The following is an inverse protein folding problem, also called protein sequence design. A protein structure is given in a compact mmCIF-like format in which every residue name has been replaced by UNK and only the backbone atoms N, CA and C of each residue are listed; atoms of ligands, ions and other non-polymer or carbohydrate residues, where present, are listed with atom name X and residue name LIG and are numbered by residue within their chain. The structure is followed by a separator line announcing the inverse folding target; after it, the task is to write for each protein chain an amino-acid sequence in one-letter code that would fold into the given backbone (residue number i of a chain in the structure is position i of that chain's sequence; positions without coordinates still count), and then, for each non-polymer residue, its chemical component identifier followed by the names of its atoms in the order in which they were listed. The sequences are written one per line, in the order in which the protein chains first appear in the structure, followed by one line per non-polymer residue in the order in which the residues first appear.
data_IF_341918403277
#
_entry.id   IF_341918403277
#
_cell.length_a   1.000
_cell.length_b   1.000
_cell.length_c   1.000
_cell.angle_alpha   90.00
_cell.angle_beta   90.00
_cell.angle_gamma   90.00
#
_symmetry.space_group_name_H-M   'P 1'
#
loop_
_entity.id
_entity.type
_entity.pdbx_description
1 polymer ?
#
# COMPACT_ATOMS: atom_id res chain seq x y z
N UNK A 1 10.32 -50.36 28.23
CA UNK A 1 10.02 -49.87 27.01
C UNK A 1 10.33 -48.71 26.69
N UNK A 2 11.13 -48.57 25.81
CA UNK A 2 12.32 -47.34 25.34
C UNK A 2 11.40 -46.22 25.11
N UNK A 3 11.31 -44.95 25.43
CA UNK A 3 10.41 -43.95 24.44
C UNK A 3 10.78 -43.75 23.96
N UNK A 4 10.54 -43.72 22.73
CA UNK A 4 11.67 -42.87 21.29
C UNK A 4 11.20 -41.89 21.25
N UNK A 5 12.24 -40.83 22.32
CA UNK A 5 12.13 -39.35 22.02
C UNK A 5 12.07 -38.81 20.48
N UNK A 6 10.74 -37.65 20.02
CA UNK A 6 10.93 -37.64 18.78
C UNK A 6 11.90 -36.50 18.34
N UNK A 7 12.98 -37.18 17.49
CA UNK A 7 14.03 -36.35 17.12
C UNK A 7 13.59 -35.02 16.00
N UNK A 8 14.03 -33.75 16.48
CA UNK A 8 13.91 -32.86 16.15
C UNK A 8 13.82 -33.08 14.10
N UNK A 9 13.29 -33.27 13.50
CA UNK A 9 13.02 -32.96 11.92
C UNK A 9 12.94 -31.64 11.71
N UNK A 10 14.10 -31.57 10.44
CA UNK A 10 14.63 -30.70 9.49
C UNK A 10 13.15 -30.12 8.95
N UNK A 11 12.17 -31.25 8.38
CA UNK A 11 11.03 -30.39 7.85
C UNK A 11 9.85 -30.14 8.52
N UNK A 12 9.98 -29.95 10.06
CA UNK A 12 8.78 -29.72 11.09
C UNK A 12 9.48 -27.96 11.13
N UNK A 13 10.84 -28.00 11.09
CA UNK A 13 11.63 -26.64 11.25
C UNK A 13 10.91 -25.29 10.15
N UNK A 14 11.23 -26.00 8.83
CA UNK A 14 10.73 -25.18 7.37
C UNK A 14 9.40 -25.33 7.62
N UNK A 15 8.57 -26.08 7.99
CA UNK A 15 7.42 -25.90 7.82
C UNK A 15 6.86 -24.66 8.14
N UNK A 16 7.35 -24.52 9.79
CA UNK A 16 7.28 -23.26 10.48
C UNK A 16 7.54 -21.96 9.83
N UNK A 17 8.38 -22.19 9.01
CA UNK A 17 9.47 -20.98 8.66
C UNK A 17 8.82 -20.74 7.28
N UNK A 18 7.94 -21.50 6.63
CA UNK A 18 7.15 -21.39 5.08
C UNK A 18 6.02 -20.21 5.92
N UNK A 19 5.46 -21.11 6.39
CA UNK A 19 4.21 -20.64 7.00
C UNK A 19 4.49 -19.16 7.93
N UNK A 20 5.04 -18.78 8.39
CA UNK A 20 5.53 -17.19 8.44
C UNK A 20 6.05 -16.39 7.39
N UNK A 21 7.07 -16.89 6.49
CA UNK A 21 7.13 -16.12 5.20
C UNK A 21 6.20 -15.58 4.37
N UNK A 22 5.27 -16.79 3.64
CA UNK A 22 3.77 -16.35 3.34
C UNK A 22 3.10 -15.69 4.02
N UNK A 23 3.00 -15.35 5.60
CA UNK A 23 1.88 -14.45 6.15
C UNK A 23 2.50 -12.71 5.62
N UNK A 24 4.03 -12.76 6.09
CA UNK A 24 4.76 -11.65 5.68
C UNK A 24 4.31 -11.34 3.87
N UNK A 25 4.74 -12.04 3.46
CA UNK A 25 4.58 -11.71 1.60
C UNK A 25 3.36 -11.32 1.26
N UNK A 26 2.25 -11.43 1.84
CA UNK A 26 0.96 -11.63 1.74
C UNK A 26 0.23 -9.94 2.58
N UNK A 27 0.87 -9.21 3.65
CA UNK A 27 1.12 -8.04 3.92
C UNK A 27 2.37 -7.01 3.45
N UNK A 28 2.93 -7.66 2.46
CA UNK A 28 3.93 -6.69 2.04
C UNK A 28 3.23 -6.65 0.88
N UNK A 29 2.68 -7.14 -0.17
CA UNK A 29 2.06 -7.18 -1.21
C UNK A 29 0.85 -6.10 -0.76
N UNK A 30 -0.07 -6.51 0.21
CA UNK A 30 -1.17 -5.81 0.57
C UNK A 30 -0.87 -4.28 0.35
N UNK A 31 0.45 -3.62 0.85
CA UNK A 31 0.88 -3.25 1.50
C UNK A 31 1.42 -2.34 0.27
N UNK A 32 2.32 -3.14 -0.47
CA UNK A 32 2.42 -2.28 -1.96
C UNK A 32 1.59 -1.65 -2.56
N UNK A 33 -0.04 -2.37 -2.65
CA UNK A 33 -0.86 -2.32 -3.46
C UNK A 33 -1.36 -0.93 -2.79
N UNK A 34 -1.75 -0.40 -1.32
CA UNK A 34 -2.33 0.32 -1.03
C UNK A 34 -1.00 1.55 -0.90
N UNK A 35 -0.04 1.49 -1.14
CA UNK A 35 1.40 2.12 -1.81
C UNK A 35 1.75 2.24 -2.76
N UNK A 36 0.95 1.85 -3.90
CA UNK A 36 0.82 2.08 -5.19
C UNK A 36 0.86 4.01 -5.01
N UNK A 37 2.07 4.83 -5.28
CA UNK A 37 1.90 5.97 -5.57
C UNK A 37 0.46 6.36 -6.82
N UNK A 38 -0.67 7.08 -5.89
CA UNK A 38 -1.33 7.12 -7.52
C UNK A 38 -0.48 7.62 -8.67
N UNK A 39 -0.54 6.92 -9.64
CA UNK A 39 0.08 7.62 -11.02
C UNK A 39 -0.09 8.65 -11.12
N UNK A 40 1.18 9.95 -10.82
CA UNK A 40 0.73 11.39 -10.64
C UNK A 40 0.13 11.79 -12.19
N UNK A 41 -0.96 11.18 -12.77
CA UNK A 41 -1.85 11.48 -13.92
C UNK A 41 -0.91 12.77 -14.75
N UNK A 42 0.19 13.08 -15.45
CA UNK A 42 0.70 13.87 -15.86
C UNK A 42 -0.62 14.80 -16.45
N UNK A 43 -0.89 15.90 -15.98
CA UNK A 43 -2.15 16.44 -16.46
C UNK A 43 -1.82 17.47 -17.85
N UNK A 44 -2.51 16.36 -18.37
CA UNK A 44 -2.48 17.42 -20.02
C UNK A 44 -2.42 19.10 -19.74
N UNK A 45 -1.71 19.79 -20.89
CA UNK A 45 -1.07 20.92 -20.70
C UNK A 45 -2.72 21.61 -20.16
N UNK A 46 -3.22 22.41 -19.39
CA UNK A 46 -4.42 23.04 -18.96
C UNK A 46 -5.05 24.08 -19.78
N UNK A 47 -5.45 24.25 -20.20
CA UNK A 47 -5.78 25.88 -21.15
C UNK A 47 -5.93 26.68 -20.22
N UNK A 48 -5.09 28.04 -20.72
CA UNK A 48 -5.05 28.85 -20.03
C UNK A 48 -5.75 29.66 -20.01
N UNK A 49 -6.04 30.29 -18.38
CA UNK A 49 -7.52 30.82 -18.08
C UNK A 49 -7.92 32.03 -18.59
N UNK A 50 -9.11 32.32 -19.21
CA UNK A 50 -9.68 33.37 -19.80
C UNK A 50 -9.43 34.48 -19.25
N UNK A 51 -9.47 34.71 -17.40
CA UNK A 51 -9.76 35.50 -17.05
C UNK A 51 -8.19 35.92 -16.14
N UNK A 52 -7.17 35.84 -16.90
CA UNK A 52 -6.14 36.25 -16.07
C UNK A 52 -5.87 36.02 -14.73
N UNK A 53 -5.54 34.48 -14.19
CA UNK A 53 -5.13 34.55 -12.83
C UNK A 53 -4.62 32.98 -12.65
N UNK A 54 -2.83 33.16 -12.97
CA UNK A 54 -2.24 31.44 -12.85
C UNK A 54 -2.73 30.65 -11.68
N UNK A 55 -3.62 31.06 -11.48
CA UNK A 55 -3.94 29.95 -9.60
C UNK A 55 -4.98 29.70 -9.96
N UNK A 56 -4.31 28.01 -10.08
CA UNK A 56 -5.12 26.80 -10.15
C UNK A 56 -5.31 26.51 -8.72
N UNK A 57 -6.91 25.90 -8.80
CA UNK A 57 -6.73 24.63 -7.33
C UNK A 57 -6.53 23.54 -7.64
N UNK A 58 -5.36 23.62 -6.34
CA UNK A 58 -4.61 22.39 -6.07
C UNK A 58 -6.03 21.02 -5.23
N UNK A 59 -5.97 20.22 -5.32
CA UNK A 59 -6.82 18.85 -4.67
C UNK A 59 -6.95 18.70 -3.50
N UNK A 60 -6.01 19.10 -2.67
CA UNK A 60 -5.79 19.51 -1.88
C UNK A 60 -6.71 20.40 -0.91
N UNK A 61 -6.80 21.77 -1.70
CA UNK A 61 -7.73 22.83 -1.29
C UNK A 61 -9.02 22.67 -1.73
N UNK A 62 -9.40 22.00 -2.45
CA UNK A 62 -11.04 21.37 -3.41
C UNK A 62 -11.22 20.55 -1.86
N UNK A 63 -10.33 19.51 -1.60
CA UNK A 63 -10.79 18.72 -0.86
C UNK A 63 -10.83 18.96 0.90
N UNK A 64 -10.00 19.88 1.15
CA UNK A 64 -10.41 20.72 2.09
C UNK A 64 -11.16 21.46 2.32
N UNK A 65 -12.19 22.22 1.13
CA UNK A 65 -13.34 23.04 1.30
C UNK A 65 -15.04 21.85 1.05
N UNK A 66 -14.38 20.99 0.61
CA UNK A 66 -15.32 19.80 0.56
C UNK A 66 -15.68 19.54 1.27
N UNK A 67 -14.63 19.27 2.50
CA UNK A 67 -14.87 18.03 3.98
C UNK A 67 -15.50 19.09 4.79
N UNK A 68 -14.83 20.35 4.81
CA UNK A 68 -15.71 21.47 5.32
C UNK A 68 -16.82 22.06 5.79
N UNK A 69 -17.49 21.99 4.14
CA UNK A 69 -18.93 22.58 3.92
C UNK A 69 -20.17 21.66 5.07
N UNK A 70 -20.75 22.83 6.16
CA UNK A 70 -21.74 22.97 6.92
C UNK A 70 -23.22 22.94 5.26
#
# INVERSE_FOLDING_TARGET
MQDRQPTPSRRRFFAGAATVGAAAASVAVLARMVTTPQAVVEQAPRPTPERGGGYHESDHVRHYYNTTRI
#
